data_IF_693898367445
#
_entry.id   IF_693898367445
#
_cell.length_a   1.000
_cell.length_b   1.000
_cell.length_c   1.000
_cell.angle_alpha   90.00
_cell.angle_beta   90.00
_cell.angle_gamma   90.00
#
_symmetry.space_group_name_H-M   'P 1'
#
loop_
_entity.id
_entity.type
_entity.pdbx_description
1 polymer ?
#
# COMPACT_ATOMS: atom_id res chain seq x y z
N UNK A 1 0.58 13.65 16.81
CA UNK A 1 0.19 12.06 16.60
C UNK A 1 0.92 11.06 16.82
N UNK A 2 0.92 9.84 18.07
CA UNK A 2 1.75 9.02 18.44
C UNK A 2 1.44 7.86 17.43
N UNK A 3 2.81 7.58 16.96
CA UNK A 3 2.19 6.09 15.81
C UNK A 3 2.50 4.71 16.63
N UNK A 4 1.82 4.09 16.84
CA UNK A 4 1.71 2.89 17.61
C UNK A 4 1.56 1.33 16.83
N UNK A 5 0.68 1.86 15.81
CA UNK A 5 0.54 0.77 14.80
C UNK A 5 -0.01 1.57 13.20
N UNK A 6 1.02 0.57 12.54
CA UNK A 6 0.74 1.19 10.87
C UNK A 6 -0.19 -0.09 10.27
N UNK A 7 -0.85 0.08 9.66
CA UNK A 7 -1.45 -1.06 8.41
C UNK A 7 -0.07 -0.67 6.71
N UNK A 8 -0.21 -1.83 6.24
CA UNK A 8 0.73 -1.78 5.18
C UNK A 8 -0.41 -3.12 4.45
N UNK A 9 -1.00 -2.79 3.45
CA UNK A 9 -1.99 -3.79 2.92
C UNK A 9 -0.91 -4.47 1.30
N UNK A 10 -0.65 -5.44 0.95
CA UNK A 10 -0.01 -5.95 0.26
C UNK A 10 -0.76 -7.23 -0.54
N UNK A 11 -1.03 -7.15 -1.95
CA UNK A 11 -1.40 -7.73 -2.66
C UNK A 11 -0.11 -8.62 -3.31
N UNK A 12 0.98 -8.96 -3.34
CA UNK A 12 1.90 -10.05 -3.43
C UNK A 12 2.61 -9.16 -4.79
N UNK A 13 2.71 -7.78 -5.16
CA UNK A 13 3.66 -7.55 -5.92
C UNK A 13 4.50 -7.00 -5.34
N UNK A 14 5.83 -6.23 -6.13
CA UNK A 14 6.76 -5.64 -5.72
C UNK A 14 6.68 -3.92 -5.34
N UNK A 15 5.32 -4.10 -6.26
CA UNK A 15 5.20 -2.10 -5.72
C UNK A 15 4.13 -2.31 -4.44
N UNK A 16 3.45 -2.96 -3.97
CA UNK A 16 2.80 -2.86 -2.73
C UNK A 16 3.82 -3.19 -1.58
N UNK A 17 4.72 -4.15 -1.77
CA UNK A 17 6.42 -4.14 -0.84
C UNK A 17 6.98 -2.41 -0.68
N UNK A 18 7.48 -1.79 -1.72
CA UNK A 18 7.72 -0.46 -1.25
C UNK A 18 7.27 0.38 -0.38
N UNK A 19 5.80 -0.04 -0.19
CA UNK A 19 4.96 0.81 0.84
C UNK A 19 5.65 0.21 2.32
N UNK A 20 6.70 -0.92 2.80
CA UNK A 20 6.95 -0.97 3.87
C UNK A 20 8.51 -0.16 3.61
N UNK A 21 9.25 -0.11 3.22
CA UNK A 21 10.38 0.70 3.58
C UNK A 21 10.18 2.04 4.07
N UNK A 22 8.89 2.80 3.40
CA UNK A 22 8.02 4.08 3.50
C UNK A 22 8.00 3.65 5.14
N UNK A 23 7.18 2.84 5.08
CA UNK A 23 6.51 2.35 6.94
C UNK A 23 7.75 2.35 7.58
N UNK A 24 8.85 1.68 7.53
CA UNK A 24 9.56 1.74 8.76
C UNK A 24 9.85 2.98 9.16
N UNK A 25 10.21 3.34 7.80
CA UNK A 25 11.65 5.15 7.57
C UNK A 25 10.57 6.11 8.66
N UNK A 26 8.58 5.78 8.64
CA UNK A 26 8.59 6.85 9.20
C UNK A 26 8.03 6.59 10.64
N UNK A 27 8.42 5.33 10.87
CA UNK A 27 8.86 4.68 11.96
C UNK A 27 9.98 4.63 13.20
N UNK A 28 11.13 5.80 12.55
CA UNK A 28 12.16 5.51 12.81
C UNK A 28 12.29 5.93 14.49
N UNK A 29 12.75 4.91 14.97
CA UNK A 29 13.00 4.93 16.75
C UNK A 29 12.01 5.01 17.78
N UNK A 30 10.32 4.38 17.10
CA UNK A 30 9.54 4.37 17.57
C UNK A 30 9.25 3.17 17.66
N UNK A 31 8.60 2.19 18.84
CA UNK A 31 7.75 1.10 19.02
C UNK A 31 6.59 1.15 18.82
N UNK A 32 6.90 0.52 17.12
CA UNK A 32 5.43 0.73 16.64
C UNK A 32 5.07 -0.71 15.94
N UNK A 33 3.92 -1.32 15.70
CA UNK A 33 3.77 -2.86 15.58
C UNK A 33 2.43 -2.22 13.96
N UNK A 34 3.77 -2.73 12.84
CA UNK A 34 3.49 -3.42 11.75
C UNK A 34 2.09 -4.31 11.39
N UNK A 35 0.97 -3.82 11.12
CA UNK A 35 -0.24 -4.72 10.74
C UNK A 35 -0.16 -4.66 9.25
N UNK A 36 0.26 -6.22 8.63
CA UNK A 36 0.31 -6.55 7.42
C UNK A 36 -0.58 -7.49 6.68
N UNK A 37 -1.56 -6.85 6.08
CA UNK A 37 -2.55 -7.48 5.61
C UNK A 37 -2.85 -8.15 3.89
N UNK A 38 -3.64 -8.93 3.47
CA UNK A 38 -3.59 -9.44 2.21
C UNK A 38 -5.19 -9.72 2.02
N UNK A 39 -5.77 -9.32 0.83
CA UNK A 39 -7.12 -9.06 0.75
C UNK A 39 -7.20 -10.43 0.01
N UNK A 40 -7.64 -11.63 0.18
CA UNK A 40 -7.79 -12.85 -0.42
C UNK A 40 -9.54 -12.71 -1.02
N UNK A 41 -9.36 -12.58 -2.40
CA UNK A 41 -10.84 -13.05 -2.66
C UNK A 41 -11.01 -13.72 -3.83
N UNK A 42 -11.70 -14.89 -3.68
CA UNK A 42 -11.72 -15.57 -4.78
C UNK A 42 -12.55 -15.22 -6.12
N UNK A 43 -11.79 -15.24 -7.27
CA UNK A 43 -12.34 -15.12 -8.26
C UNK A 43 -13.41 -16.17 -8.86
N UNK A 44 -14.45 -16.36 -8.94
CA UNK A 44 -15.53 -17.57 -9.51
C UNK A 44 -14.98 -18.19 -10.76
N UNK A 45 -14.18 -19.24 -10.09
CA UNK A 45 -13.52 -20.05 -11.25
C UNK A 45 -14.29 -20.94 -12.18
N UNK A 46 -14.92 -20.63 -13.49
CA UNK A 46 -15.40 -21.59 -14.01
C UNK A 46 -15.96 -23.05 -14.09
N UNK A 47 -14.66 -23.73 -13.60
CA UNK A 47 -14.34 -25.10 -13.38
C UNK A 47 -14.12 -25.49 -12.13
N UNK A 48 -14.36 -25.73 -10.85
CA UNK A 48 -13.68 -26.33 -9.80
C UNK A 48 -14.67 -26.12 -8.64
N UNK A 49 -14.23 -26.80 -7.10
CA UNK A 49 -15.00 -26.40 -6.53
C UNK A 49 -14.84 -25.00 -5.45
N UNK A 50 -15.82 -24.48 -5.59
CA UNK A 50 -15.28 -22.98 -5.07
C UNK A 50 -14.82 -22.82 -3.32
N UNK A 51 -15.00 -23.83 -2.53
CA UNK A 51 -14.64 -24.06 -1.27
C UNK A 51 -13.14 -24.31 -1.70
N UNK A 52 -12.71 -25.11 -2.54
CA UNK A 52 -11.47 -25.76 -2.48
C UNK A 52 -10.23 -24.61 -2.86
N UNK A 53 -10.98 -23.60 -4.10
CA UNK A 53 -10.08 -22.62 -4.45
C UNK A 53 -10.19 -21.00 -3.51
N UNK A 54 -11.23 -21.31 -2.60
CA UNK A 54 -11.21 -20.32 -1.30
C UNK A 54 -10.01 -20.52 -0.32
N UNK A 55 -9.86 -21.86 0.00
CA UNK A 55 -8.57 -22.64 0.56
C UNK A 55 -7.41 -21.87 0.25
N UNK A 56 -7.01 -21.85 -0.89
CA UNK A 56 -5.60 -22.59 -1.70
C UNK A 56 -5.38 -20.89 -1.55
N UNK A 57 -6.80 -19.85 -2.07
CA UNK A 57 -6.25 -18.92 -1.54
C UNK A 57 -5.88 -17.65 -0.75
N UNK A 58 -6.67 -17.93 0.35
CA UNK A 58 -6.57 -17.86 1.99
C UNK A 58 -5.03 -18.29 1.80
N UNK A 59 -4.22 -19.48 2.00
CA UNK A 59 -3.31 -20.27 1.94
C UNK A 59 -2.07 -19.76 1.55
N UNK A 60 -2.27 -19.30 0.39
CA UNK A 60 -1.23 -18.48 -0.31
C UNK A 60 -0.91 -17.38 -0.18
N UNK A 61 -1.72 -16.27 0.66
CA UNK A 61 -1.74 -15.46 1.67
C UNK A 61 -1.50 -15.16 2.33
N UNK A 62 -1.40 -16.29 3.22
CA UNK A 62 -0.72 -16.88 4.78
C UNK A 62 0.56 -17.05 4.38
N UNK A 63 1.07 -17.63 3.28
CA UNK A 63 2.34 -18.25 3.17
C UNK A 63 3.29 -16.80 2.66
N UNK A 64 2.62 -15.92 2.00
CA UNK A 64 3.21 -14.79 1.58
C UNK A 64 3.12 -14.08 2.34
N UNK A 65 2.29 -13.75 3.49
CA UNK A 65 2.44 -12.56 4.56
C UNK A 65 3.34 -13.23 5.76
N UNK A 66 3.35 -14.64 5.93
CA UNK A 66 4.92 -15.12 6.50
C UNK A 66 5.92 -15.07 6.35
N UNK A 67 5.80 -15.58 4.66
CA UNK A 67 7.63 -15.07 4.20
C UNK A 67 7.63 -13.58 4.49
N UNK A 68 6.79 -12.42 4.27
CA UNK A 68 7.57 -10.85 4.51
C UNK A 68 7.63 -10.46 5.45
N UNK A 69 6.80 -10.92 6.73
CA UNK A 69 7.18 -11.32 7.68
C UNK A 69 8.37 -11.64 8.40
N UNK A 70 8.99 -12.61 8.10
CA UNK A 70 10.18 -13.36 8.03
C UNK A 70 11.48 -12.25 7.75
N UNK A 71 11.36 -11.95 6.56
CA UNK A 71 12.29 -11.01 6.04
C UNK A 71 12.37 -9.95 7.01
N UNK A 72 11.49 -8.87 7.41
CA UNK A 72 11.06 -7.58 8.36
C UNK A 72 11.70 -8.61 9.23
N UNK A 73 11.66 -9.53 10.09
CA UNK A 73 12.26 -9.81 11.26
C UNK A 73 13.78 -9.95 11.21
N UNK A 74 14.26 -10.66 10.33
CA UNK A 74 15.93 -10.73 9.62
C UNK A 74 16.10 -9.07 9.58
N UNK A 75 15.50 -8.58 9.38
CA UNK A 75 16.26 -6.75 9.38
C UNK A 75 15.91 -5.97 10.65
N UNK A 76 15.58 -6.82 12.03
CA UNK A 76 15.41 -6.40 13.28
C UNK A 76 13.95 -6.01 13.46
N UNK A 77 13.67 -6.04 12.44
CA UNK A 77 11.54 -5.35 12.91
C UNK A 77 10.98 -6.61 13.42
N UNK A 78 11.01 -6.25 14.69
CA UNK A 78 10.32 -7.53 15.37
C UNK A 78 8.77 -7.46 15.77
N UNK A 79 7.89 -6.62 15.55
CA UNK A 79 6.85 -6.47 15.82
C UNK A 79 5.98 -5.93 14.72
N UNK A 80 5.66 -7.27 14.13
CA UNK A 80 4.88 -7.70 13.69
C UNK A 80 3.97 -8.63 13.08
N UNK A 81 2.47 -8.38 12.98
CA UNK A 81 1.58 -8.97 12.87
C UNK A 81 0.93 -8.92 11.66
N UNK A 82 0.57 -10.53 11.03
CA UNK A 82 -0.04 -10.59 9.89
C UNK A 82 -1.41 -10.36 9.66
N UNK A 83 -2.58 -10.89 8.42
CA UNK A 83 -3.74 -11.22 8.86
C UNK A 83 -4.31 -11.08 7.24
N UNK A 84 -5.04 -12.27 6.84
CA UNK A 84 -5.73 -12.30 5.51
C UNK A 84 -6.98 -11.89 5.49
N UNK A 85 -7.40 -11.14 5.30
CA UNK A 85 -8.62 -10.33 4.90
C UNK A 85 -9.51 -10.88 3.77
N UNK A 86 -10.87 -11.33 4.02
CA UNK A 86 -12.09 -12.14 3.15
C UNK A 86 -12.73 -10.72 2.31
N UNK A 87 -12.62 -10.63 1.01
CA UNK A 87 -13.58 -10.00 0.62
C UNK A 87 -12.74 -8.73 -0.23
N UNK A 88 -13.58 -7.76 -0.69
CA UNK A 88 -13.23 -6.40 -2.21
C UNK A 88 -11.63 -6.08 -1.02
N UNK A 89 -10.38 -5.92 -2.10
CA UNK A 89 -9.33 -5.38 -1.16
C UNK A 89 -9.08 -3.77 -0.33
N UNK A 90 -10.42 -3.16 -0.68
CA UNK A 90 -10.80 -1.82 -0.44
C UNK A 90 -10.98 -1.67 0.93
N UNK A 91 -12.45 -2.10 1.18
CA UNK A 91 -13.44 -3.06 2.07
C UNK A 91 -12.46 -3.38 3.24
N UNK A 92 -11.72 -4.96 2.68
CA UNK A 92 -10.84 -5.20 3.73
C UNK A 92 -10.13 -4.33 4.30
N UNK A 93 -9.01 -3.27 3.68
CA UNK A 93 -8.39 -2.62 4.05
C UNK A 93 -8.41 -1.54 5.51
N UNK A 94 -10.02 -1.01 4.81
CA UNK A 94 -10.60 -0.17 5.82
C UNK A 94 -11.61 -1.07 6.81
N UNK A 95 -11.77 -1.91 6.97
CA UNK A 95 -11.97 -2.92 7.98
C UNK A 95 -10.99 -2.72 8.65
N UNK A 96 -9.76 -3.60 8.05
CA UNK A 96 -8.92 -4.17 8.93
C UNK A 96 -8.14 -2.88 9.81
N UNK A 97 -8.15 -1.76 9.30
CA UNK A 97 -7.77 -0.45 10.03
C UNK A 97 -8.73 -0.08 10.99
N UNK A 98 -9.55 -0.34 11.11
CA UNK A 98 -11.19 -0.22 11.84
C UNK A 98 -10.60 -1.10 13.14
N UNK A 99 -10.75 -2.36 12.91
CA UNK A 99 -10.65 -3.57 13.65
C UNK A 99 -9.20 -3.94 14.44
N UNK A 100 -8.02 -3.35 13.87
CA UNK A 100 -6.78 -3.33 14.58
C UNK A 100 -6.60 -2.00 15.38
N UNK A 101 -7.27 -1.06 15.32
CA UNK A 101 -7.32 0.27 15.89
C UNK A 101 -6.01 0.69 15.45
N UNK A 102 -5.77 1.20 14.09
CA UNK A 102 -4.32 1.39 13.08
C UNK A 102 -4.53 3.24 13.50
N UNK A 103 -2.79 3.76 13.52
CA UNK A 103 -3.19 5.08 14.01
C UNK A 103 -2.69 5.91 11.90
N UNK A 104 -2.25 4.84 11.18
CA UNK A 104 -1.84 5.06 9.78
C UNK A 104 -2.08 3.57 8.99
N UNK A 105 -1.94 4.28 7.58
CA UNK A 105 -2.19 3.38 6.63
C UNK A 105 -1.11 3.67 5.56
N UNK A 106 -0.53 3.32 5.15
CA UNK A 106 1.29 2.96 4.30
C UNK A 106 1.07 2.57 3.22
N UNK A 107 0.06 2.74 2.11
CA UNK A 107 0.24 1.72 0.65
C UNK A 107 0.52 2.72 -0.38
N UNK A 108 1.10 1.53 -1.31
CA UNK A 108 1.53 2.04 -2.40
C UNK A 108 0.10 2.39 -3.86
N UNK A 109 0.50 3.52 -4.70
CA UNK A 109 -0.42 3.33 -6.01
C UNK A 109 0.17 2.56 -6.78
N UNK A 110 -0.73 1.88 -7.75
CA UNK A 110 -0.32 1.40 -9.27
C UNK A 110 -0.15 2.18 -10.06
N UNK A 111 1.12 2.58 -10.76
CA UNK A 111 1.80 3.54 -11.17
C UNK A 111 1.89 2.51 -12.96
N UNK A 112 0.49 1.78 -13.18
CA UNK A 112 0.60 0.64 -14.27
C UNK A 112 0.24 1.58 -15.57
N UNK A 113 -0.10 2.85 -15.67
CA UNK A 113 0.16 3.57 -17.42
C UNK A 113 1.14 4.54 -17.00
N UNK A 114 2.05 4.49 -17.83
CA UNK A 114 3.70 5.16 -18.35
C UNK A 114 2.22 6.80 -19.12
N UNK A 115 1.25 7.11 -18.67
CA UNK A 115 0.80 8.16 -19.04
C UNK A 115 0.80 9.59 -17.87
N UNK A 116 1.47 10.34 -17.71
CA UNK A 116 1.94 11.11 -16.75
C UNK A 116 0.97 11.20 -16.21
N UNK A 117 0.06 11.66 -15.77
CA UNK A 117 -1.31 11.40 -14.93
C UNK A 117 -1.09 10.88 -13.65
N UNK A 118 -1.03 11.19 -12.33
CA UNK A 118 -1.34 10.62 -10.97
C UNK A 118 -2.66 9.86 -10.88
N UNK A 119 -2.57 8.79 -11.52
CA UNK A 119 -3.87 7.95 -11.43
C UNK A 119 -3.77 6.85 -10.45
N UNK A 120 -4.53 7.73 -9.46
CA UNK A 120 -4.59 6.73 -7.86
C UNK A 120 -5.92 5.62 -8.73
N UNK A 121 -5.47 4.32 -8.26
CA UNK A 121 -5.43 3.01 -8.63
C UNK A 121 -7.00 3.04 -7.84
N UNK A 122 -7.91 2.15 -8.25
CA UNK A 122 -9.06 2.24 -7.53
C UNK A 122 -9.26 1.65 -6.16
N UNK A 123 -8.46 1.03 -5.95
CA UNK A 123 -8.40 0.49 -4.44
C UNK A 123 -7.64 1.35 -3.56
N UNK A 124 -6.77 2.67 -3.97
CA UNK A 124 -6.10 3.36 -3.12
C UNK A 124 -7.58 4.27 -3.41
N UNK A 125 -7.86 4.91 -3.63
CA UNK A 125 -9.45 6.03 -4.19
C UNK A 125 -10.27 5.70 -3.26
N UNK A 126 -10.48 4.41 -3.34
CA UNK A 126 -11.83 3.93 -2.29
C UNK A 126 -11.13 3.80 -0.73
N UNK A 127 -9.59 3.26 -0.73
CA UNK A 127 -9.56 3.44 0.61
C UNK A 127 -9.38 5.13 1.36
N UNK A 128 -8.93 5.97 0.52
CA UNK A 128 -8.84 7.06 0.77
C UNK A 128 -10.18 7.63 0.86
N UNK A 129 -11.46 7.46 0.34
CA UNK A 129 -12.99 7.92 0.58
C UNK A 129 -12.95 7.16 1.91
N UNK A 130 -12.89 6.02 2.28
CA UNK A 130 -13.75 4.94 3.71
C UNK A 130 -12.41 5.26 4.74
N UNK A 131 -11.40 5.38 4.54
CA UNK A 131 -10.49 5.73 5.53
C UNK A 131 -10.52 6.63 7.38
N UNK A 132 -10.71 6.34 8.19
CA UNK A 132 -10.92 6.92 9.04
C UNK A 132 -9.83 7.40 9.66
N UNK A 133 -8.62 7.09 9.15
CA UNK A 133 -7.32 7.27 9.87
C UNK A 133 -6.59 8.23 8.62
N UNK A 134 -5.05 8.94 9.12
CA UNK A 134 -4.27 9.09 7.87
C UNK A 134 -4.03 8.18 6.91
N UNK A 135 -3.95 8.45 5.41
CA UNK A 135 -3.32 7.76 4.31
C UNK A 135 -1.95 8.08 4.00
N UNK A 136 -0.79 7.39 4.25
CA UNK A 136 0.56 7.78 3.44
C UNK A 136 0.75 6.80 1.82
N UNK A 137 0.58 7.75 0.93
CA UNK A 137 0.26 7.18 -0.42
C UNK A 137 1.69 6.96 -0.93
N UNK A 138 2.68 6.07 -0.86
CA UNK A 138 4.07 5.46 -2.06
C UNK A 138 4.05 5.62 -3.25
N UNK A 139 4.54 6.60 -4.06
CA UNK A 139 4.47 6.37 -5.55
C UNK A 139 5.50 5.68 -5.78
N UNK A 140 5.32 4.60 -6.49
CA UNK A 140 6.06 3.49 -7.45
C UNK A 140 7.40 4.02 -7.73
N UNK A 141 8.58 4.71 -7.15
CA UNK A 141 9.63 4.79 -8.05
C UNK A 141 9.95 4.42 -9.75
N UNK A 142 9.25 3.86 -10.26
CA UNK A 142 9.38 3.85 -11.66
C UNK A 142 8.63 4.33 -12.59
N UNK A 143 7.33 5.30 -11.46
CA UNK A 143 6.83 5.93 -12.70
C UNK A 143 7.30 7.38 -13.08
N UNK A 144 7.43 8.19 -14.28
CA UNK A 144 8.27 8.57 -14.93
C UNK A 144 7.41 10.31 -14.27
N UNK A 145 8.57 11.04 -13.32
CA UNK A 145 8.26 12.04 -12.57
C UNK A 145 7.82 13.18 -14.00
N UNK A 146 6.59 13.42 -14.18
CA UNK A 146 6.48 14.54 -15.19
C UNK A 146 7.00 16.05 -14.83
N UNK A 147 8.05 16.18 -15.36
CA UNK A 147 8.65 17.54 -15.59
C UNK A 147 7.35 19.04 -15.50
N UNK A 148 7.78 19.38 -14.82
CA UNK A 148 6.90 20.66 -14.33
C UNK A 148 6.86 21.32 -16.04
N UNK A 149 5.95 21.50 -17.05
CA UNK A 149 6.34 21.46 -18.69
C UNK A 149 7.06 23.51 -18.26
N UNK A 150 7.82 23.90 -18.34
CA UNK A 150 8.90 24.94 -18.18
C UNK A 150 7.96 26.29 -19.08
N UNK A 151 7.02 26.84 -17.56
CA UNK A 151 6.11 28.09 -18.01
C UNK A 151 7.06 28.88 -17.41
N UNK A 152 8.09 28.64 -16.68
CA UNK A 152 9.10 29.46 -15.78
C UNK A 152 10.19 30.23 -16.80
N UNK A 153 10.69 29.62 -17.96
CA UNK A 153 11.75 30.63 -18.56
C UNK A 153 11.40 31.36 -19.57
N UNK A 154 9.89 31.97 -19.78
CA UNK A 154 9.07 32.47 -20.90
C UNK A 154 9.18 34.13 -19.68
N UNK A 155 9.36 34.47 -18.54
CA UNK A 155 8.72 35.16 -17.76
C UNK A 155 10.42 35.95 -17.33
N UNK A 156 11.58 35.23 -17.52
CA UNK A 156 12.73 35.62 -16.74
C UNK A 156 13.38 36.53 -18.00
N UNK A 157 13.40 36.26 -19.12
CA UNK A 157 13.90 36.54 -20.92
C UNK A 157 13.21 38.23 -21.04
N UNK A 158 11.97 38.53 -20.10
CA UNK A 158 11.65 39.67 -20.61
C UNK A 158 12.29 41.15 -19.63
N UNK A 159 12.88 40.54 -18.65
CA UNK A 159 13.10 42.40 -17.64
C UNK A 159 14.35 41.99 -17.76
N UNK A 160 15.04 41.81 -18.88
CA UNK A 160 16.42 42.53 -18.89
C UNK A 160 16.87 43.04 -20.10
N UNK A 161 15.93 44.34 -21.21
CA UNK A 161 15.72 44.90 -21.87
C UNK A 161 14.97 46.00 -21.24
N UNK A 162 15.71 46.95 -20.39
CA UNK A 162 15.21 48.70 -20.10
C UNK A 162 16.59 49.11 -20.16
#
# INVERSE_FOLDING_TARGET
>A
MKLEKILVPLDGSRLAEAALDTAVGLAAGASVTYVLIRAAEAHAVPVGDPAESQVKVVQEAEDYLAAVRARLVKRGIANVVTGVWYGPAAVSIVEAAQVRKVDLIVMSTHGRSGLGRLILGSVTEAVLRGARVPVCIVRATEAPVEQPSGRAEAEAGQLSRV
#
